data_IF_065380260757
#
_entry.id   IF_065380260757
#
_cell.length_a   1.000
_cell.length_b   1.000
_cell.length_c   1.000
_cell.angle_alpha   90.00
_cell.angle_beta   90.00
_cell.angle_gamma   90.00
#
_symmetry.space_group_name_H-M   'P 1'
#
loop_
_entity.id
_entity.type
_entity.pdbx_description
1 polymer ?
#
# COMPACT_ATOMS: atom_id res chain seq x y z
N UNK A 1 7.01 -23.66 -9.74
CA UNK A 1 7.86 -24.14 -8.59
C UNK A 1 8.09 -22.65 -8.20
N UNK A 2 7.18 -22.34 -6.75
CA UNK A 2 7.56 -21.22 -6.02
C UNK A 2 9.11 -21.74 -5.25
N UNK A 3 10.23 -20.98 -5.32
CA UNK A 3 11.27 -21.11 -4.73
C UNK A 3 11.03 -20.60 -2.86
N UNK A 4 10.82 -21.03 -2.20
CA UNK A 4 10.85 -20.84 -0.64
C UNK A 4 12.36 -19.75 -0.44
N UNK A 5 12.86 -19.50 -1.15
CA UNK A 5 14.62 -18.94 -0.99
C UNK A 5 14.86 -17.77 -1.43
N UNK A 6 12.72 -16.95 -1.99
CA UNK A 6 12.93 -15.75 -2.32
C UNK A 6 12.24 -14.75 -0.98
N UNK A 7 12.32 -14.58 -0.17
CA UNK A 7 11.57 -13.87 1.00
C UNK A 7 10.69 -12.67 0.45
N UNK A 8 9.39 -12.42 1.15
CA UNK A 8 8.92 -10.96 1.08
C UNK A 8 9.67 -9.84 0.88
N UNK A 9 9.62 -8.63 0.17
CA UNK A 9 10.16 -7.52 -0.05
C UNK A 9 9.01 -6.61 0.60
N UNK A 10 8.40 -6.12 1.67
CA UNK A 10 7.34 -5.51 1.76
C UNK A 10 8.28 -3.94 1.72
N UNK A 11 7.21 -3.20 1.25
CA UNK A 11 7.67 -1.52 1.28
C UNK A 11 6.02 -1.04 1.40
N UNK A 12 6.38 -0.15 2.56
CA UNK A 12 5.10 0.21 3.12
C UNK A 12 5.39 1.71 3.57
N UNK A 13 4.05 2.47 3.88
CA UNK A 13 3.75 3.69 4.59
C UNK A 13 3.62 3.61 5.92
N UNK A 14 4.24 3.83 7.10
CA UNK A 14 3.33 3.52 8.34
C UNK A 14 3.99 4.93 9.15
N UNK A 15 3.12 4.81 9.78
CA UNK A 15 2.74 6.20 10.97
C UNK A 15 2.72 5.69 12.24
N UNK A 16 4.06 6.34 12.87
CA UNK A 16 4.26 5.54 14.14
C UNK A 16 3.57 6.08 15.64
N UNK A 17 2.92 7.40 15.31
CA UNK A 17 1.95 8.13 16.33
C UNK A 17 0.56 9.09 15.48
N UNK A 18 -0.43 8.58 15.73
CA UNK A 18 -1.82 8.98 15.26
C UNK A 18 -1.69 10.42 15.01
N UNK A 19 -2.11 10.97 14.02
CA UNK A 19 -1.75 12.21 13.57
C UNK A 19 -0.16 12.84 13.10
N UNK A 20 0.65 11.58 13.66
CA UNK A 20 2.10 11.82 13.37
C UNK A 20 2.69 11.98 11.91
N UNK A 21 4.43 12.05 11.25
CA UNK A 21 4.54 11.79 10.13
C UNK A 21 4.49 10.92 9.52
N UNK A 22 3.27 10.55 8.23
CA UNK A 22 4.29 9.17 7.34
C UNK A 22 5.43 8.98 7.02
N UNK A 23 6.26 8.00 7.08
CA UNK A 23 7.65 7.54 6.73
C UNK A 23 7.51 6.33 5.57
N UNK A 24 8.14 6.37 4.73
CA UNK A 24 8.39 5.02 4.26
C UNK A 24 9.05 3.66 4.64
N UNK A 25 8.61 2.79 4.93
CA UNK A 25 9.80 1.58 5.63
C UNK A 25 9.67 0.53 4.91
N UNK A 26 10.88 -0.20 4.29
CA UNK A 26 11.16 -1.83 3.81
C UNK A 26 11.64 -2.66 4.91
N UNK A 27 10.25 -3.68 4.72
CA UNK A 27 10.40 -5.17 5.41
C UNK A 27 10.94 -6.11 4.59
N UNK A 28 11.60 -7.07 5.43
CA UNK A 28 11.90 -8.52 4.68
C UNK A 28 10.48 -9.41 5.75
N UNK A 29 9.32 -9.31 5.61
CA UNK A 29 8.65 -10.33 6.08
C UNK A 29 7.15 -10.93 5.14
N UNK A 30 6.85 -11.67 5.70
CA UNK A 30 5.64 -12.48 4.78
C UNK A 30 4.04 -11.64 4.89
N UNK A 31 3.78 -10.90 4.33
CA UNK A 31 2.51 -9.77 4.42
C UNK A 31 1.11 -10.78 5.04
N UNK A 32 1.25 -11.86 5.16
CA UNK A 32 -0.05 -12.89 5.18
C UNK A 32 -0.01 -12.99 6.48
N UNK A 33 0.85 -12.86 7.36
CA UNK A 33 1.03 -13.20 8.99
C UNK A 33 1.08 -11.86 9.75
N UNK A 34 0.42 -10.65 8.77
CA UNK A 34 -0.83 -9.87 9.32
C UNK A 34 -2.12 -9.59 9.49
N UNK A 35 -2.97 -9.74 10.56
CA UNK A 35 -4.07 -9.99 10.86
C UNK A 35 -4.77 -8.65 9.83
N UNK A 36 -4.11 -7.58 9.55
CA UNK A 36 -5.24 -6.98 8.94
C UNK A 36 -4.65 -6.71 7.15
N UNK A 37 -4.12 -8.23 6.99
CA UNK A 37 -3.55 -8.39 4.92
C UNK A 37 -5.13 -8.87 4.66
N UNK A 38 -5.64 -8.13 3.31
CA UNK A 38 -6.49 -8.47 3.00
C UNK A 38 -5.91 -9.37 1.52
N UNK A 39 -6.93 -9.91 0.39
CA UNK A 39 -5.82 -11.01 -0.20
C UNK A 39 -4.96 -9.81 -0.69
N UNK A 40 -3.69 -10.83 -1.02
CA UNK A 40 -2.51 -9.95 -1.85
C UNK A 40 -2.86 -10.41 -3.75
N UNK A 41 -3.33 -9.21 -4.23
CA UNK A 41 -3.67 -9.29 -5.57
C UNK A 41 -2.02 -8.70 -5.93
N UNK A 42 -2.22 -9.88 -7.48
CA UNK A 42 -0.97 -9.84 -8.02
C UNK A 42 -1.31 -8.86 -8.98
N UNK A 43 -0.22 -7.85 -9.35
CA UNK A 43 -0.40 -6.37 -10.22
C UNK A 43 0.81 -6.79 -11.52
N UNK A 44 1.85 -7.95 -11.60
CA UNK A 44 2.45 -7.69 -12.97
C UNK A 44 3.56 -8.45 -12.21
N UNK A 45 4.52 -9.72 -13.30
CA UNK A 45 5.34 -10.53 -12.85
C UNK A 45 6.68 -9.33 -13.49
N UNK A 46 7.96 -9.18 -12.87
CA UNK A 46 8.99 -8.97 -12.59
C UNK A 46 9.94 -9.46 -12.76
N UNK A 47 11.24 -8.94 -13.86
CA UNK A 47 12.47 -10.07 -14.02
C UNK A 47 13.19 -10.12 -12.86
N UNK A 48 13.60 -10.81 -12.48
CA UNK A 48 14.95 -11.02 -11.36
C UNK A 48 15.90 -9.86 -11.35
N UNK A 49 16.68 -9.96 -12.29
CA UNK A 49 17.36 -8.56 -12.95
C UNK A 49 16.92 -7.43 -12.20
N UNK A 50 15.75 -7.09 -12.74
CA UNK A 50 15.73 -5.55 -11.63
C UNK A 50 15.20 -5.49 -10.24
N UNK A 51 15.14 -6.47 -9.43
CA UNK A 51 14.65 -6.49 -8.13
C UNK A 51 15.76 -5.19 -7.73
N UNK A 52 16.90 -5.69 -7.51
CA UNK A 52 17.40 -4.70 -6.83
C UNK A 52 17.91 -3.17 -7.66
N UNK A 53 17.34 -2.84 -8.50
CA UNK A 53 17.26 -1.51 -8.87
C UNK A 53 16.01 -1.03 -8.79
N UNK A 54 15.06 -2.09 -8.95
CA UNK A 54 13.18 -1.74 -8.50
C UNK A 54 13.47 -0.79 -6.67
N UNK A 55 14.30 -2.06 -5.64
CA UNK A 55 13.73 -1.73 -4.32
C UNK A 55 14.61 -0.51 -3.97
N UNK A 56 16.33 0.07 -5.21
CA UNK A 56 16.97 1.46 -5.15
C UNK A 56 15.56 2.53 -5.24
N UNK A 57 14.83 2.29 -6.09
CA UNK A 57 13.80 3.34 -6.92
C UNK A 57 12.79 3.54 -5.66
N UNK A 58 12.23 2.72 -5.10
CA UNK A 58 10.92 2.74 -4.05
C UNK A 58 11.96 3.10 -3.05
N UNK A 59 12.83 3.47 -2.74
CA UNK A 59 13.65 3.51 -1.48
C UNK A 59 13.94 5.29 -1.69
N UNK A 60 13.73 6.17 -2.43
CA UNK A 60 13.84 7.24 -3.12
C UNK A 60 12.58 7.96 -2.95
N UNK A 61 11.42 7.19 -3.40
CA UNK A 61 9.93 7.94 -3.33
C UNK A 61 9.69 8.51 -1.75
N UNK A 62 9.77 9.97 -2.32
CA UNK A 62 9.50 10.82 -1.14
C UNK A 62 7.95 10.49 -0.14
N UNK A 63 7.98 10.47 0.90
CA UNK A 63 6.85 10.49 1.82
C UNK A 63 6.64 11.81 2.28
N UNK A 64 5.85 12.50 1.95
CA UNK A 64 5.35 13.68 2.31
C UNK A 64 4.99 13.30 4.11
N UNK A 65 5.87 14.16 4.75
CA UNK A 65 5.70 13.45 6.19
C UNK A 65 4.74 14.00 7.05
N UNK A 66 3.60 14.94 6.23
CA UNK A 66 2.36 15.82 6.41
C UNK A 66 1.02 14.88 6.46
N UNK A 67 0.84 14.50 7.78
CA UNK A 67 -0.36 13.52 7.77
C UNK A 67 -1.70 13.65 7.61
N UNK A 68 -2.13 15.07 7.89
CA UNK A 68 -3.50 15.37 7.65
C UNK A 68 -3.91 15.41 6.09
N UNK A 69 -3.19 15.69 4.72
CA UNK A 69 -3.55 16.12 3.58
C UNK A 69 -2.83 15.14 2.32
N UNK A 70 -2.19 14.01 3.10
CA UNK A 70 -1.67 13.31 2.21
C UNK A 70 -2.20 12.30 1.81
N UNK A 71 -2.47 11.94 0.72
CA UNK A 71 -2.97 9.96 0.36
C UNK A 71 -1.71 9.16 0.65
N UNK A 72 -2.03 8.01 1.45
CA UNK A 72 -0.74 7.40 1.50
C UNK A 72 -0.84 6.35 0.51
N UNK A 73 -2.04 6.08 -0.23
CA UNK A 73 -2.10 5.47 -1.40
C UNK A 73 -1.63 5.87 -2.88
N UNK A 74 -0.74 7.11 -2.78
CA UNK A 74 -0.01 8.11 -3.83
C UNK A 74 1.59 7.46 -4.10
N UNK A 75 2.13 6.84 -2.69
CA UNK A 75 2.80 6.07 -2.38
C UNK A 75 3.00 4.68 -3.22
N UNK A 76 1.86 4.04 -3.07
CA UNK A 76 1.82 3.01 -3.64
C UNK A 76 1.51 2.82 -5.09
N UNK A 77 1.00 4.27 -5.93
CA UNK A 77 0.75 4.43 -7.42
C UNK A 77 2.56 4.96 -8.03
N UNK A 78 2.91 5.36 -6.75
CA UNK A 78 4.56 6.42 -7.32
C UNK A 78 5.31 4.60 -7.62
N UNK A 79 5.12 4.00 -6.63
CA UNK A 79 6.19 2.63 -6.97
C UNK A 79 5.42 1.92 -8.13
N UNK A 80 4.34 1.90 -8.30
CA UNK A 80 3.84 1.53 -9.42
C UNK A 80 4.25 2.05 -11.25
N UNK A 81 4.56 3.68 -10.61
CA UNK A 81 4.79 3.77 -12.00
C UNK A 81 6.45 4.07 -11.91
N UNK A 82 6.99 3.57 -10.41
CA UNK A 82 8.71 3.53 -10.69
C UNK A 82 8.54 2.26 -11.47
N UNK A 83 8.03 1.09 -11.38
CA UNK A 83 8.24 -0.01 -12.40
C UNK A 83 7.95 -0.05 -13.77
N UNK A 84 7.15 1.00 -14.10
CA UNK A 84 6.96 1.17 -15.63
C UNK A 84 8.32 1.86 -15.80
N UNK A 85 8.91 3.18 -15.24
CA UNK A 85 9.68 3.59 -15.51
C UNK A 85 11.23 2.84 -15.42
N UNK A 86 11.34 1.84 -15.13
CA UNK A 86 12.39 1.21 -14.71
C UNK A 86 12.86 0.07 -16.50
N UNK A 87 11.13 0.13 -16.35
CA UNK A 87 11.00 -0.93 -17.86
C UNK A 87 11.18 -2.45 -17.90
N UNK A 88 10.73 -2.63 -16.55
CA UNK A 88 10.30 -3.83 -15.60
C UNK A 88 9.08 -4.49 -15.96
N UNK A 89 8.11 -3.69 -16.41
CA UNK A 89 6.91 -3.83 -16.96
C UNK A 89 6.51 -3.32 -18.45
N UNK A 90 5.61 -3.21 -18.73
CA UNK A 90 5.15 -2.80 -20.72
C UNK A 90 3.97 -1.85 -19.62
N UNK A 91 3.88 -0.79 -20.98
CA UNK A 91 2.38 0.44 -20.61
C UNK A 91 1.12 -0.72 -20.45
N UNK A 92 1.19 -2.34 -21.22
CA UNK A 92 -0.06 -2.91 -21.21
C UNK A 92 -0.11 -3.08 -19.55
N UNK A 93 0.68 -4.31 -19.14
CA UNK A 93 0.74 -4.52 -17.69
C UNK A 93 0.56 -3.71 -16.34
N UNK A 94 1.33 -2.05 -16.93
CA UNK A 94 0.82 -1.15 -15.81
C UNK A 94 -0.74 -0.89 -15.73
N UNK A 95 -1.18 -0.79 -17.40
CA UNK A 95 -2.65 0.00 -17.08
C UNK A 95 -3.42 -1.27 -16.72
N UNK A 96 -3.21 -2.33 -17.03
CA UNK A 96 -4.04 -3.69 -15.88
C UNK A 96 -4.07 -3.33 -14.69
N UNK A 97 -2.73 -3.11 -13.97
CA UNK A 97 -2.48 -3.28 -12.74
C UNK A 97 -3.15 -1.71 -12.01
N UNK A 98 -2.76 -0.72 -13.02
CA UNK A 98 -3.57 0.44 -11.92
C UNK A 98 -4.97 0.18 -11.68
N UNK A 99 -5.63 -0.40 -13.02
CA UNK A 99 -7.32 -0.84 -12.91
C UNK A 99 -7.08 -1.65 -12.28
N UNK A 100 -6.42 -2.81 -11.70
CA UNK A 100 -6.49 -3.64 -10.27
C UNK A 100 -6.45 -2.84 -8.94
N UNK A 101 -5.57 -1.63 -8.78
CA UNK A 101 -5.46 -0.81 -7.61
C UNK A 101 -6.85 0.00 -7.38
N UNK A 102 -7.26 0.48 -8.77
CA UNK A 102 -8.74 1.43 -8.43
C UNK A 102 -9.52 1.29 -6.83
N UNK A 103 -9.94 -0.31 -7.01
CA UNK A 103 -11.08 -0.44 -5.76
C UNK A 103 -10.22 -0.41 -4.18
N UNK A 104 -9.05 -0.21 -4.34
CA UNK A 104 -8.36 0.08 -3.15
C UNK A 104 -7.75 1.86 -2.88
N UNK A 105 -8.05 2.64 -4.18
CA UNK A 105 -7.96 4.03 -3.89
C UNK A 105 -9.15 4.60 -3.34
N UNK A 106 -8.92 5.48 -2.42
CA UNK A 106 -10.26 6.18 -1.64
C UNK A 106 -9.73 7.38 -1.19
N UNK A 107 -10.77 8.65 -1.22
CA UNK A 107 -10.66 9.92 -0.84
C UNK A 107 -10.03 9.96 0.55
N UNK A 108 -8.94 11.04 0.97
CA UNK A 108 -8.49 11.61 1.63
C UNK A 108 -9.69 11.76 3.06
N UNK A 109 -10.14 10.83 3.82
CA UNK A 109 -11.19 11.21 4.96
C UNK A 109 -10.58 12.61 5.93
N UNK A 110 -11.20 13.52 5.45
CA UNK A 110 -10.66 14.88 5.71
C UNK A 110 -10.94 14.47 7.44
N UNK A 111 -10.14 14.77 8.68
CA UNK A 111 -10.44 14.76 9.99
C UNK A 111 -11.83 16.28 10.06
N UNK A 112 -12.73 15.94 10.16
CA UNK A 112 -13.72 16.91 10.33
C UNK A 112 -14.99 17.15 8.90
N UNK A 113 -15.78 16.30 9.07
CA UNK A 113 -17.30 16.76 8.63
C UNK A 113 -18.04 16.15 9.83
N UNK A 114 -17.72 16.47 10.72
CA UNK A 114 -19.58 16.09 11.59
C UNK A 114 -20.56 17.81 11.46
N UNK A 115 -20.81 17.65 10.14
CA UNK A 115 -21.86 18.68 9.58
C UNK A 115 -23.58 17.94 9.26
N UNK A 116 -24.01 17.19 10.32
CA UNK A 116 -25.26 16.69 10.06
C UNK A 116 -26.01 18.28 10.25
N UNK A 117 -26.52 18.27 8.69
CA UNK A 117 -28.12 18.87 8.92
C UNK A 117 -28.52 18.64 7.66
N UNK A 118 -29.62 17.86 6.91
CA UNK A 118 -30.63 17.74 6.68
C UNK A 118 -30.98 17.70 4.80
N UNK A 119 -30.92 16.06 4.61
CA UNK A 119 -32.04 15.99 3.68
C UNK A 119 -32.84 15.31 2.84
N UNK A 120 -32.83 13.97 2.86
CA UNK A 120 -34.01 13.19 1.79
C UNK A 120 -33.49 12.29 1.13
N UNK A 121 -33.57 10.77 1.80
CA UNK A 121 -33.90 9.66 0.66
C UNK A 121 -32.58 8.70 0.04
N UNK A 122 -32.29 7.56 -0.25
CA UNK A 122 -33.13 6.42 0.26
C UNK A 122 -32.33 5.23 0.48
N UNK A 123 -32.54 4.21 1.62
CA UNK A 123 -32.02 3.42 1.70
C UNK A 123 -31.00 2.06 1.07
N UNK A 124 -30.36 1.79 1.95
CA UNK A 124 -29.54 -0.08 2.31
C UNK A 124 -28.53 -0.44 1.60
N UNK A 125 -27.49 0.27 2.30
CA UNK A 125 -26.39 -0.78 3.00
C UNK A 125 -25.41 -0.94 3.86
N UNK A 126 -24.89 -1.38 4.93
CA UNK A 126 -23.95 -0.97 5.94
C UNK A 126 -22.66 -1.35 5.47
N UNK A 127 -21.58 -0.23 4.93
CA UNK A 127 -20.40 -0.90 5.18
C UNK A 127 -19.49 0.64 5.60
N UNK A 128 -19.03 0.50 7.07
CA UNK A 128 -18.28 1.81 8.03
C UNK A 128 -17.20 1.04 7.17
N UNK A 129 -16.39 2.14 6.46
CA UNK A 129 -14.72 2.10 6.14
C UNK A 129 -14.24 2.36 7.46
N UNK A 130 -13.53 1.29 8.00
CA UNK A 130 -12.75 0.95 9.52
C UNK A 130 -11.42 1.95 9.03
N UNK A 131 -10.95 2.59 10.33
CA UNK A 131 -9.73 3.30 10.41
C UNK A 131 -8.70 2.34 10.58
N UNK A 132 -7.61 2.58 9.39
CA UNK A 132 -6.68 1.67 9.65
C UNK A 132 -5.78 2.16 9.58
N UNK A 133 -4.97 2.19 11.44
CA UNK A 133 -3.69 1.63 11.92
C UNK A 133 -3.21 0.59 11.18
N UNK A 134 -1.83 1.26 10.90
CA UNK A 134 -0.68 0.10 10.61
C UNK A 134 -0.48 -1.35 11.87
N UNK A 135 -0.75 -1.85 11.43
CA UNK A 135 -0.93 -3.15 12.29
C UNK A 135 0.49 -3.58 12.97
N UNK A 136 0.99 -4.38 13.77
CA UNK A 136 2.01 -4.99 13.89
C UNK A 136 2.12 -6.10 13.56
N UNK A 137 3.10 -6.12 12.63
CA UNK A 137 3.59 -7.60 12.18
C UNK A 137 3.79 -8.62 13.25
N UNK A 138 3.33 -10.02 13.30
CA UNK A 138 3.74 -10.90 14.50
C UNK A 138 5.34 -11.39 13.90
N UNK A 139 6.37 -11.24 14.21
CA UNK A 139 7.21 -11.93 13.55
C UNK A 139 7.35 -13.61 14.55
N UNK A 140 7.06 -14.40 13.39
CA UNK A 140 8.07 -15.62 13.74
C UNK A 140 9.35 -15.79 13.67
N UNK A 141 9.76 -15.50 15.24
CA UNK A 141 10.81 -15.59 15.83
C UNK A 141 10.72 -17.14 16.71
N UNK A 142 11.60 -18.16 15.98
CA UNK A 142 11.56 -19.72 16.10
C UNK A 142 12.13 -20.36 15.03
N UNK A 143 12.95 -20.94 14.89
CA UNK A 143 14.07 -21.31 16.15
C UNK A 143 15.85 -21.78 15.78
N UNK A 144 16.73 -21.65 16.19
CA UNK A 144 17.78 -22.18 16.19
C UNK A 144 18.53 -22.43 14.94
#
# INVERSE_FOLDING_TARGET
MYRQDLGWGVFEVVQDVEDGPFRAEYRQTDPRSSLRCLPLVPLGYIHPDHSRSLAELINKIQVPGESALWNCQDYVMEIWDSVLQLGAIDEYTWNEGRNALMPYYGPIQEAGDDDDENGEGSEDEEDQPRQYQSAEYVYDSGSD
#
